data_IF_491377573367
#
_entry.id   IF_491377573367
#
_cell.length_a   1.000
_cell.length_b   1.000
_cell.length_c   1.000
_cell.angle_alpha   90.00
_cell.angle_beta   90.00
_cell.angle_gamma   90.00
#
_symmetry.space_group_name_H-M   'P 1'
#
loop_
_entity.id
_entity.type
_entity.pdbx_description
1 polymer ?
#
# COMPACT_ATOMS: atom_id res chain seq x y z
N UNK A 1 8.53 5.23 7.39
CA UNK A 1 8.11 4.17 7.33
C UNK A 1 9.10 2.85 6.27
N UNK A 2 9.52 1.58 6.28
CA UNK A 2 10.40 0.77 5.61
C UNK A 2 10.19 0.78 4.23
N UNK A 3 11.54 0.78 3.69
CA UNK A 3 11.31 0.20 2.13
C UNK A 3 12.93 -0.98 1.63
N UNK A 4 12.58 -1.63 0.89
CA UNK A 4 13.52 -2.48 0.23
C UNK A 4 13.36 -1.66 -1.18
N UNK A 5 14.83 -1.51 -1.82
CA UNK A 5 15.12 -1.30 -3.44
C UNK A 5 15.84 -2.39 -3.66
N UNK A 6 15.09 -2.73 -5.30
CA UNK A 6 15.66 -3.50 -6.25
C UNK A 6 16.22 -2.43 -7.24
N UNK A 7 17.65 -2.63 -7.85
CA UNK A 7 18.00 -1.90 -8.78
C UNK A 7 18.48 -2.71 -10.03
N UNK A 8 17.47 -2.22 -10.71
CA UNK A 8 17.24 -3.72 -12.35
C UNK A 8 18.05 -2.38 -13.37
N UNK A 9 18.87 -1.24 -12.57
CA UNK A 9 19.66 -0.11 -13.73
C UNK A 9 18.61 0.50 -14.69
N UNK A 10 17.31 0.52 -14.37
CA UNK A 10 16.08 1.04 -15.12
C UNK A 10 16.30 2.80 -14.72
N UNK A 11 15.59 3.50 -16.11
CA UNK A 11 15.05 5.06 -16.04
C UNK A 11 14.12 5.06 -15.73
N UNK A 12 13.24 3.92 -15.34
CA UNK A 12 11.94 3.47 -15.03
C UNK A 12 11.64 3.04 -13.30
N UNK A 13 10.59 3.84 -12.81
CA UNK A 13 10.34 3.10 -10.86
C UNK A 13 9.34 2.56 -10.85
N UNK A 14 8.87 1.54 -10.40
CA UNK A 14 7.79 1.16 -9.90
C UNK A 14 7.49 1.20 -8.23
N UNK A 15 6.54 2.04 -7.45
CA UNK A 15 6.76 2.58 -5.94
C UNK A 15 5.82 1.36 -5.57
N UNK A 16 6.14 0.47 -5.02
CA UNK A 16 4.98 -0.46 -4.20
C UNK A 16 4.82 0.17 -2.83
N UNK A 17 3.23 -0.10 -2.40
CA UNK A 17 2.94 0.17 -1.30
C UNK A 17 1.94 -0.92 -0.85
N UNK A 18 2.68 -1.56 0.06
CA UNK A 18 2.45 -2.92 0.60
C UNK A 18 1.16 -3.02 1.63
N UNK A 19 0.28 -3.70 1.63
CA UNK A 19 -0.93 -3.94 2.62
C UNK A 19 -0.09 -4.28 3.86
N UNK A 20 -0.92 -4.04 5.35
CA UNK A 20 -0.77 -4.09 6.33
C UNK A 20 -0.01 -5.32 6.62
N UNK A 21 0.70 -5.88 7.44
CA UNK A 21 1.35 -7.32 7.87
C UNK A 21 2.46 -7.84 6.98
N UNK A 22 2.09 -6.96 5.82
CA UNK A 22 3.43 -7.40 4.86
C UNK A 22 4.44 -6.64 5.07
N UNK A 23 5.61 -7.42 4.13
CA UNK A 23 6.92 -6.76 3.68
C UNK A 23 7.49 -7.06 2.29
N UNK A 24 8.45 -6.87 1.79
CA UNK A 24 9.38 -7.19 0.73
C UNK A 24 8.98 -8.59 0.01
N UNK A 25 9.15 -9.72 1.57
CA UNK A 25 9.63 -11.13 1.35
C UNK A 25 8.85 -11.56 0.57
N UNK A 26 7.31 -11.21 1.10
CA UNK A 26 6.02 -11.62 0.87
C UNK A 26 5.90 -10.97 -1.08
N UNK A 27 6.61 -10.65 -1.42
CA UNK A 27 6.31 -9.94 -2.85
C UNK A 27 7.65 -9.99 -3.33
N UNK A 28 8.84 -11.02 -2.89
CA UNK A 28 10.03 -11.53 -3.19
C UNK A 28 9.56 -12.21 -4.97
N UNK A 29 8.43 -12.97 -4.96
CA UNK A 29 8.50 -13.49 -6.74
C UNK A 29 7.96 -12.88 -7.41
N UNK A 30 7.56 -11.81 -7.33
CA UNK A 30 7.75 -10.89 -8.36
C UNK A 30 8.99 -10.31 -8.71
N UNK A 31 9.42 -10.33 -10.03
CA UNK A 31 10.50 -9.82 -10.64
C UNK A 31 10.65 -8.64 -11.25
N UNK A 32 11.19 -7.47 -11.08
CA UNK A 32 11.02 -6.31 -12.20
C UNK A 32 12.32 -6.51 -13.04
N UNK A 33 11.62 -6.56 -14.12
CA UNK A 33 12.84 -6.30 -15.38
C UNK A 33 13.09 -4.67 -16.09
N UNK A 34 12.12 -4.28 -16.44
CA UNK A 34 11.79 -3.34 -16.97
C UNK A 34 12.30 -1.97 -15.98
N UNK A 35 12.43 -2.39 -14.88
CA UNK A 35 11.51 -1.31 -14.03
C UNK A 35 12.59 -1.28 -12.94
N UNK A 36 13.68 -0.43 -11.95
CA UNK A 36 13.17 -0.35 -10.86
C UNK A 36 12.58 -0.56 -9.60
N UNK A 37 12.58 -1.06 -8.32
CA UNK A 37 11.25 -1.09 -7.68
C UNK A 37 11.78 -1.03 -6.28
N UNK A 38 11.16 0.13 -5.75
CA UNK A 38 10.90 0.69 -4.16
C UNK A 38 9.48 -0.04 -3.49
N UNK A 39 9.85 -1.85 -2.66
CA UNK A 39 8.89 -1.96 -1.65
C UNK A 39 8.79 -1.19 -0.57
N UNK A 40 7.53 -0.27 -0.07
CA UNK A 40 7.60 0.43 0.93
C UNK A 40 6.31 -0.52 1.97
N UNK A 41 6.88 -0.84 3.24
CA UNK A 41 6.19 -1.15 4.12
C UNK A 41 5.86 -0.80 5.36
N UNK A 42 5.40 -1.44 6.60
CA UNK A 42 5.87 -0.51 8.10
C UNK A 42 5.46 1.13 7.96
N UNK A 43 4.36 1.04 7.90
CA UNK A 43 3.92 2.35 8.23
C UNK A 43 4.13 3.17 9.28
N UNK A 44 4.16 2.70 10.77
CA UNK A 44 4.48 2.99 11.71
C UNK A 44 4.94 4.02 12.24
N UNK A 45 6.17 4.93 11.13
CA UNK A 45 6.75 6.01 11.52
C UNK A 45 6.06 6.94 10.70
N UNK A 46 4.89 7.10 9.55
CA UNK A 46 4.85 7.84 8.49
C UNK A 46 2.96 8.35 8.89
N UNK A 47 3.09 9.28 9.91
CA UNK A 47 1.77 10.03 10.66
C UNK A 47 2.20 11.60 10.30
N UNK A 48 1.07 12.51 10.28
CA UNK A 48 0.96 13.81 10.42
C UNK A 48 1.81 14.27 12.06
N UNK A 49 3.39 14.57 11.50
CA UNK A 49 3.97 15.01 12.48
C UNK A 49 5.07 14.52 12.99
N UNK A 50 5.49 13.18 12.60
CA UNK A 50 6.77 12.50 12.49
C UNK A 50 7.16 13.31 11.17
N UNK A 51 9.24 13.05 11.76
CA UNK A 51 9.61 13.11 10.77
C UNK A 51 9.60 11.62 9.52
N UNK A 52 9.46 11.78 8.38
CA UNK A 52 9.37 10.58 7.45
C UNK A 52 10.53 9.80 7.34
N UNK A 53 11.09 9.02 8.39
CA UNK A 53 12.44 8.36 8.84
C UNK A 53 11.80 7.12 7.75
N UNK A 54 12.40 7.25 7.13
CA UNK A 54 13.20 5.80 6.19
C UNK A 54 14.10 5.04 6.62
N UNK A 55 13.89 3.24 7.38
CA UNK A 55 14.87 2.29 7.98
C UNK A 55 15.82 2.61 6.64
N UNK A 56 17.20 2.31 7.26
CA UNK A 56 18.17 1.87 6.29
C UNK A 56 18.31 0.97 4.72
N UNK A 57 18.36 1.79 3.82
CA UNK A 57 18.03 1.34 2.49
C UNK A 57 18.06 2.02 1.64
N UNK A 58 17.65 2.98 1.62
CA UNK A 58 17.84 4.42 0.61
C UNK A 58 18.89 5.72 1.25
N UNK A 59 20.21 5.61 0.69
CA UNK A 59 21.28 6.46 1.34
C UNK A 59 20.28 7.90 2.00
N UNK A 60 21.09 7.75 3.74
CA UNK A 60 20.46 8.86 3.99
C UNK A 60 21.16 10.39 3.63
N UNK A 61 20.86 10.90 2.62
CA UNK A 61 21.24 12.40 1.98
C UNK A 61 19.97 13.41 2.55
N UNK A 62 20.42 13.70 4.08
CA UNK A 62 20.01 14.74 5.09
C UNK A 62 18.54 14.86 5.50
N UNK A 63 17.77 16.09 5.73
CA UNK A 63 16.85 15.79 5.89
C UNK A 63 16.10 16.08 5.06
N UNK A 64 15.56 15.65 3.57
CA UNK A 64 14.91 15.20 2.37
C UNK A 64 14.19 14.17 2.52
N UNK A 65 12.78 14.97 2.13
CA UNK A 65 11.67 14.07 1.77
C UNK A 65 12.25 12.55 0.92
N UNK A 66 11.80 11.17 1.76
CA UNK A 66 12.28 9.73 1.19
C UNK A 66 12.20 9.48 0.00
N UNK A 67 11.14 10.24 -0.77
CA UNK A 67 11.10 9.86 -2.61
C UNK A 67 11.90 11.17 -3.30
N UNK A 68 12.23 12.17 -2.52
CA UNK A 68 12.19 13.47 -3.61
C UNK A 68 13.63 13.03 -4.41
N UNK A 69 14.53 11.86 -3.93
CA UNK A 69 15.78 11.58 -5.20
C UNK A 69 15.34 10.78 -6.13
N UNK A 70 14.26 9.72 -5.89
CA UNK A 70 13.55 9.22 -6.48
C UNK A 70 12.44 10.09 -7.44
N UNK A 71 11.82 10.48 -6.79
CA UNK A 71 10.72 11.69 -7.49
C UNK A 71 11.91 12.75 -8.60
N UNK A 72 13.02 12.89 -8.65
CA UNK A 72 14.04 13.87 -9.34
C UNK A 72 15.11 12.66 -10.32
N UNK A 73 14.93 11.76 -10.11
CA UNK A 73 15.83 10.80 -11.24
C UNK A 73 15.21 9.77 -12.08
N UNK A 74 14.28 9.68 -11.83
CA UNK A 74 13.16 8.41 -12.86
C UNK A 74 12.52 9.25 -13.85
N UNK A 75 12.56 8.62 -14.79
CA UNK A 75 11.65 9.53 -16.32
C UNK A 75 10.43 8.75 -16.38
N UNK A 76 10.10 7.83 -15.63
CA UNK A 76 9.08 7.30 -15.45
C UNK A 76 8.83 7.00 -13.98
N UNK A 77 7.26 7.18 -13.32
CA UNK A 77 6.79 6.23 -12.22
C UNK A 77 5.65 5.57 -12.32
N UNK A 78 5.64 4.77 -11.79
CA UNK A 78 4.16 3.92 -11.29
C UNK A 78 4.19 3.49 -10.34
N UNK A 79 3.10 3.53 -9.44
CA UNK A 79 2.77 2.84 -8.26
C UNK A 79 1.92 1.96 -8.01
N UNK A 80 2.01 0.96 -7.54
CA UNK A 80 1.05 -0.12 -7.26
C UNK A 80 0.70 -0.26 -5.65
N UNK A 81 0.05 -0.05 -5.42
CA UNK A 81 -0.82 0.28 -3.94
C UNK A 81 -1.51 -1.29 -3.76
N UNK A 82 -1.57 -1.60 -2.35
CA UNK A 82 -2.16 -2.88 -2.27
C UNK A 82 -2.41 -2.61 -0.68
N UNK A 83 -4.24 -2.88 -0.45
CA UNK A 83 -4.46 -2.61 0.83
C UNK A 83 -4.58 -1.28 1.65
N UNK A 84 -4.09 -1.44 2.67
CA UNK A 84 -3.88 0.03 3.53
C UNK A 84 -2.92 1.02 2.64
N UNK A 85 -2.03 0.22 1.66
CA UNK A 85 -0.93 0.95 0.84
C UNK A 85 -1.51 1.58 -0.30
N UNK A 86 -2.62 1.31 -0.22
CA UNK A 86 -3.81 2.59 -1.22
C UNK A 86 -3.51 3.84 -0.65
N UNK A 87 -3.92 3.99 0.88
CA UNK A 87 -4.05 4.84 1.76
C UNK A 87 -3.40 5.62 1.61
N UNK A 88 -1.90 4.68 2.44
CA UNK A 88 -0.23 4.93 2.28
C UNK A 88 0.26 6.01 1.20
N UNK A 89 -0.47 5.35 -0.29
CA UNK A 89 0.61 6.02 -1.01
C UNK A 89 -0.17 7.33 -1.59
N UNK A 90 -1.45 7.45 -1.21
CA UNK A 90 -1.81 8.76 -1.04
C UNK A 90 -1.49 9.78 -0.46
N UNK A 91 -1.61 9.42 0.88
CA UNK A 91 -0.58 10.18 1.99
C UNK A 91 0.42 10.51 1.83
N UNK A 92 1.48 9.72 1.35
CA UNK A 92 2.75 10.19 1.11
C UNK A 92 2.95 11.39 0.10
N UNK A 93 1.96 11.19 -1.49
CA UNK A 93 2.32 11.74 -1.89
C UNK A 93 1.51 13.24 -1.33
N UNK A 94 0.32 13.45 -0.58
CA UNK A 94 -0.12 14.85 -0.39
C UNK A 94 1.22 15.42 1.07
N UNK A 95 1.72 14.74 1.98
CA UNK A 95 2.87 15.17 2.82
C UNK A 95 3.97 15.86 1.77
N UNK A 96 4.46 14.83 0.49
CA UNK A 96 5.52 15.58 -0.22
C UNK A 96 5.17 17.02 -1.08
N UNK A 97 3.47 16.66 -1.30
CA UNK A 97 2.86 18.47 -2.15
C UNK A 97 2.98 19.27 -1.24
N UNK A 98 2.42 19.04 -0.24
CA UNK A 98 2.23 19.81 1.05
C UNK A 98 3.94 20.20 1.64
N UNK A 99 5.00 19.49 1.48
CA UNK A 99 6.39 19.71 2.18
C UNK A 99 7.05 21.03 0.82
N UNK A 100 6.91 20.19 -0.43
CA UNK A 100 6.99 21.41 -1.47
C UNK A 100 6.38 22.60 -1.33
N UNK A 101 5.77 23.16 -1.02
CA UNK A 101 4.61 23.94 -0.72
C UNK A 101 3.75 25.16 -1.98
N UNK A 102 3.73 26.21 -2.62
CA UNK A 102 3.05 27.01 -2.62
C UNK A 102 4.37 27.28 -4.26
N UNK A 103 5.76 27.44 -3.96
CA UNK A 103 7.04 26.82 -4.67
C UNK A 103 7.14 25.82 -5.84
N UNK A 104 6.68 25.04 -4.85
CA UNK A 104 6.55 23.85 -5.31
C UNK A 104 5.81 23.12 -6.64
N UNK A 105 4.86 23.92 -7.17
CA UNK A 105 3.53 23.57 -8.26
C UNK A 105 4.90 23.50 -9.33
N UNK A 106 6.37 23.91 -9.75
CA UNK A 106 6.35 23.43 -11.26
C UNK A 106 7.02 21.87 -10.68
N UNK A 107 7.41 21.39 -9.37
CA UNK A 107 8.23 20.40 -9.01
C UNK A 107 7.02 19.33 -9.13
N UNK A 108 5.83 19.53 -8.71
CA UNK A 108 4.42 18.61 -8.61
C UNK A 108 4.36 18.13 -10.21
N UNK A 109 3.75 19.48 -11.08
CA UNK A 109 3.52 19.22 -12.09
C UNK A 109 4.49 18.09 -12.98
N UNK A 110 6.02 18.36 -13.17
CA UNK A 110 6.76 17.55 -13.40
C UNK A 110 6.71 16.36 -12.93
N UNK A 111 6.55 16.09 -11.55
CA UNK A 111 6.32 14.61 -11.82
C UNK A 111 4.64 14.07 -11.74
N UNK A 112 3.95 15.08 -11.64
CA UNK A 112 2.69 14.06 -12.59
C UNK A 112 2.66 14.12 -13.81
N UNK A 113 3.78 14.28 -14.58
CA UNK A 113 3.56 14.20 -15.79
C UNK A 113 4.20 12.71 -16.10
N UNK A 114 4.89 12.89 -15.27
CA UNK A 114 5.78 11.63 -15.25
C UNK A 114 5.30 10.01 -14.78
N UNK A 115 3.98 10.62 -14.11
CA UNK A 115 3.00 9.19 -13.25
C UNK A 115 2.29 8.52 -14.33
N UNK A 116 2.56 7.23 -14.61
CA UNK A 116 2.34 5.94 -16.05
C UNK A 116 1.04 5.63 -15.51
N UNK A 117 1.46 4.93 -14.55
CA UNK A 117 0.47 3.91 -13.68
C UNK A 117 0.01 3.80 -12.24
N UNK A 118 -1.04 4.35 -11.91
CA UNK A 118 -1.23 4.26 -10.30
C UNK A 118 -2.30 3.40 -10.21
N UNK A 119 -2.08 2.38 -9.45
CA UNK A 119 -2.87 1.10 -9.48
C UNK A 119 -3.29 0.39 -8.26
N UNK A 120 -4.56 1.17 -7.73
CA UNK A 120 -4.83 0.60 -6.64
C UNK A 120 -5.00 -1.08 -7.00
N UNK A 121 -4.98 -2.14 -5.73
CA UNK A 121 -5.04 -3.81 -5.57
C UNK A 121 -5.75 -3.92 -4.28
N UNK A 122 -7.13 -4.49 -4.21
CA UNK A 122 -7.54 -4.97 -3.37
C UNK A 122 -7.76 -3.75 -1.83
N UNK A 123 -7.90 -2.65 -2.16
CA UNK A 123 -7.67 -1.52 -2.00
C UNK A 123 -8.30 -0.20 -1.48
N UNK A 124 -8.71 1.01 -0.85
CA UNK A 124 -9.45 2.15 -0.99
C UNK A 124 -8.45 3.09 -0.01
N UNK A 125 -8.74 4.00 -0.21
CA UNK A 125 -8.78 5.29 0.23
C UNK A 125 -8.75 5.34 1.66
N UNK A 126 -9.71 4.48 2.56
CA UNK A 126 -10.69 4.28 3.43
C UNK A 126 -10.16 3.16 4.00
N UNK A 127 -9.22 2.92 5.06
CA UNK A 127 -8.54 1.61 5.31
C UNK A 127 -9.21 1.29 6.16
N UNK A 128 -10.10 2.38 7.31
CA UNK A 128 -11.07 2.05 8.61
C UNK A 128 -12.68 2.69 7.88
N UNK A 129 -13.13 1.79 6.97
CA UNK A 129 -14.27 2.66 7.32
C UNK A 129 -15.87 1.31 7.02
N UNK A 130 -16.94 1.38 7.33
CA UNK A 130 -18.02 0.36 7.48
C UNK A 130 -18.95 0.53 5.82
N UNK A 131 -18.16 1.84 5.36
CA UNK A 131 -19.06 1.83 3.84
C UNK A 131 -17.73 1.38 2.62
N UNK A 132 -16.59 1.88 2.97
CA UNK A 132 -15.66 2.11 1.78
C UNK A 132 -14.41 0.74 2.30
N UNK A 133 -14.02 0.50 3.38
CA UNK A 133 -13.14 0.00 4.03
C UNK A 133 -13.41 -1.29 4.63
N UNK A 134 -12.26 -1.25 5.65
CA UNK A 134 -12.17 -2.30 6.83
C UNK A 134 -13.63 -2.20 7.74
N UNK A 135 -14.28 -2.72 8.18
CA UNK A 135 -15.09 -1.98 9.27
C UNK A 135 -14.80 -1.61 10.48
N UNK A 136 -15.00 -0.83 11.05
CA UNK A 136 -14.54 -0.64 12.26
C UNK A 136 -14.50 -1.74 13.19
N UNK A 137 -15.13 -2.07 13.73
CA UNK A 137 -15.36 -3.38 14.47
C UNK A 137 -14.60 -4.34 14.11
N UNK A 138 -14.04 -4.47 12.82
CA UNK A 138 -13.43 -6.19 12.50
C UNK A 138 -11.88 -5.47 13.12
N UNK A 139 -11.96 -4.12 12.70
CA UNK A 139 -10.30 -3.65 12.41
C UNK A 139 -9.78 -3.28 13.86
N UNK A 140 -11.13 -3.15 15.08
CA UNK A 140 -10.80 -3.02 16.74
C UNK A 140 -10.68 -4.58 17.24
N UNK A 141 -11.52 -5.06 16.35
CA UNK A 141 -11.48 -6.94 16.94
C UNK A 141 -9.80 -7.22 16.55
N UNK A 142 -9.24 -6.74 15.37
CA UNK A 142 -8.08 -7.35 14.67
C UNK A 142 -6.96 -6.41 15.96
N UNK A 143 -7.48 -5.26 16.30
CA UNK A 143 -6.09 -4.52 17.09
C UNK A 143 -6.13 -4.86 18.44
N UNK A 144 -7.54 -5.75 19.28
CA UNK A 144 -6.86 -6.05 20.33
C UNK A 144 -7.02 -7.75 20.38
N UNK A 145 -7.13 -8.02 19.47
CA UNK A 145 -6.36 -9.43 19.83
C UNK A 145 -5.32 -9.68 19.17
N UNK A 146 -4.29 -8.66 18.34
CA UNK A 146 -3.03 -8.69 18.33
C UNK A 146 -2.40 -8.04 19.75
N UNK A 147 -3.16 -7.23 20.92
CA UNK A 147 -2.84 -6.85 21.75
C UNK A 147 -2.23 -7.59 23.21
N UNK A 148 -3.72 -9.00 22.75
CA UNK A 148 -3.72 -9.89 23.70
C UNK A 148 -2.47 -10.54 23.30
N UNK A 149 -1.93 -11.44 21.91
CA UNK A 149 -1.30 -11.82 21.50
C UNK A 149 0.49 -11.63 21.99
N UNK A 150 0.47 -10.03 21.82
CA UNK A 150 1.97 -9.65 22.15
C UNK A 150 1.72 -9.63 24.13
N UNK A 151 0.68 -9.55 24.85
CA UNK A 151 0.67 -9.21 26.23
C UNK A 151 0.69 -10.73 27.11
N UNK A 152 0.80 -11.79 25.74
CA UNK A 152 0.67 -13.36 26.47
C UNK A 152 1.76 -14.02 25.61
N UNK A 153 3.15 -13.14 25.47
CA UNK A 153 4.67 -13.69 24.63
C UNK A 153 4.80 -14.08 23.55
N UNK A 154 3.60 -14.19 22.39
CA UNK A 154 3.27 -14.36 21.54
C UNK A 154 4.01 -14.01 20.38
N UNK A 155 4.66 -14.59 19.44
CA UNK A 155 5.70 -14.01 18.07
C UNK A 155 4.88 -14.41 16.80
N UNK A 156 5.59 -13.37 15.89
CA UNK A 156 5.23 -13.72 14.38
C UNK A 156 4.46 -15.35 13.98
N UNK A 157 5.98 -16.39 15.04
CA UNK A 157 5.59 -17.76 14.31
C UNK A 157 4.08 -18.55 15.13
N UNK A 158 4.26 -17.93 16.33
CA UNK A 158 2.89 -18.58 16.98
C UNK A 158 1.34 -17.90 17.17
N UNK A 159 1.73 -16.53 16.80
CA UNK A 159 0.29 -15.56 17.23
C UNK A 159 -0.81 -16.54 16.22
N UNK A 160 -2.00 -16.55 16.92
CA UNK A 160 -3.21 -17.62 16.36
C UNK A 160 -3.99 -16.07 15.90
N UNK A 161 -4.06 -14.84 15.73
CA UNK A 161 -4.74 -13.81 15.27
C UNK A 161 -3.76 -13.18 13.88
N UNK A 162 -2.44 -13.67 13.81
CA UNK A 162 -1.56 -13.67 12.63
C UNK A 162 -1.74 -14.72 11.52
N UNK A 163 -2.03 -15.96 12.04
CA UNK A 163 -2.02 -17.40 11.12
C UNK A 163 -3.85 -16.90 10.64
N UNK A 164 -4.23 -16.52 11.62
CA UNK A 164 -6.50 -16.72 11.14
C UNK A 164 -6.28 -15.10 10.58
N UNK A 165 -5.43 -14.09 10.33
CA UNK A 165 -5.37 -13.19 10.05
C UNK A 165 -4.77 -13.52 8.00
N UNK A 166 -3.76 -13.80 8.12
CA UNK A 166 -3.06 -14.65 7.02
C UNK A 166 -3.81 -15.50 6.10
N UNK A 167 -4.49 -16.74 7.13
CA UNK A 167 -5.95 -17.47 5.93
C UNK A 167 -6.81 -16.67 5.46
N UNK A 168 -7.59 -16.28 6.24
CA UNK A 168 -8.31 -14.93 5.61
C UNK A 168 -7.67 -14.32 4.34
N UNK A 169 -6.78 -13.46 4.46
CA UNK A 169 -6.32 -13.25 3.53
C UNK A 169 -5.45 -13.80 1.88
N UNK A 170 -5.02 -14.99 2.48
CA UNK A 170 -4.83 -16.02 1.26
C UNK A 170 -6.14 -16.46 0.36
N UNK A 171 -7.27 -17.05 1.29
CA UNK A 171 -8.70 -17.24 1.13
C UNK A 171 -8.77 -18.60 0.77
N UNK A 172 -7.70 -19.49 0.46
CA UNK A 172 -7.52 -20.97 0.09
C UNK A 172 -5.84 -21.84 1.24
N UNK A 173 -6.01 -22.84 0.90
CA UNK A 173 -5.06 -23.66 1.98
C UNK A 173 -4.02 -23.64 0.80
N UNK A 174 -4.42 -23.49 -0.65
CA UNK A 174 -2.83 -23.48 -1.79
C UNK A 174 -2.21 -22.09 -1.58
N UNK A 175 -3.07 -21.05 -1.80
CA UNK A 175 -2.09 -19.67 -1.63
C UNK A 175 -1.96 -19.74 -0.11
N UNK A 176 -2.09 -20.00 0.74
CA UNK A 176 -1.49 -19.86 2.08
C UNK A 176 -0.22 -20.92 2.39
N UNK A 177 -0.45 -21.58 1.81
CA UNK A 177 1.05 -22.15 2.13
C UNK A 177 2.14 -21.93 0.84
N UNK A 178 2.05 -21.48 0.06
CA UNK A 178 2.50 -20.71 -0.77
C UNK A 178 2.88 -19.45 -0.27
N UNK A 179 1.79 -18.62 0.32
CA UNK A 179 2.51 -17.09 0.95
C UNK A 179 3.47 -17.44 2.30
N UNK A 180 2.70 -18.56 2.66
CA UNK A 180 3.82 -18.98 4.24
C UNK A 180 5.51 -19.31 3.57
N UNK A 181 5.86 -19.87 2.28
CA UNK A 181 7.00 -20.08 2.16
C UNK A 181 7.77 -18.83 1.66
N UNK A 182 7.17 -17.82 1.91
CA UNK A 182 7.71 -16.70 1.44
C UNK A 182 7.57 -15.81 2.58
N UNK A 183 6.63 -15.72 3.76
CA UNK A 183 6.24 -15.06 5.06
C UNK A 183 7.03 -13.61 5.16
N UNK A 184 6.34 -12.36 5.30
CA UNK A 184 6.96 -11.34 6.24
C UNK A 184 7.77 -11.73 7.18
N UNK A 185 8.63 -10.95 7.24
CA UNK A 185 10.31 -11.45 8.43
C UNK A 185 9.84 -9.72 9.46
N UNK A 186 8.46 -10.06 9.72
CA UNK A 186 8.32 -8.69 11.18
C UNK A 186 7.67 -9.14 12.18
N UNK A 187 8.01 -8.53 13.29
CA UNK A 187 8.12 -8.58 14.61
C UNK A 187 6.43 -8.36 14.72
N UNK A 188 5.81 -9.20 15.69
CA UNK A 188 4.36 -9.16 16.18
C UNK A 188 4.03 -7.78 16.79
N UNK A 189 5.33 -7.15 16.98
CA UNK A 189 5.19 -5.93 17.91
C UNK A 189 5.03 -4.69 16.82
N UNK A 190 5.96 -4.77 15.84
CA UNK A 190 5.86 -3.81 14.47
C UNK A 190 4.32 -3.61 14.27
N UNK A 191 3.93 -5.09 14.03
CA UNK A 191 2.02 -5.47 13.00
C UNK A 191 1.43 -4.55 14.30
N UNK A 192 1.66 -4.58 15.36
CA UNK A 192 0.80 -3.79 16.30
C UNK A 192 0.57 -2.29 16.45
N UNK A 193 2.01 -1.59 16.41
CA UNK A 193 2.46 -0.54 16.25
C UNK A 193 2.11 -0.11 15.24
N UNK A 194 1.94 -1.04 13.70
CA UNK A 194 1.52 -0.21 12.73
C UNK A 194 0.06 -0.25 12.64
N UNK A 195 -0.60 -1.22 13.37
CA UNK A 195 -2.47 -1.06 13.06
C UNK A 195 -2.63 0.15 14.34
N UNK A 196 -1.68 0.68 15.72
CA UNK A 196 -2.26 1.35 16.31
C UNK A 196 -1.63 2.87 15.40
N UNK A 197 -0.86 3.19 14.82
CA UNK A 197 -0.56 4.23 13.89
C UNK A 197 -1.78 4.88 12.81
N UNK A 198 -1.94 3.30 12.32
CA UNK A 198 -3.22 3.44 11.13
C UNK A 198 -4.43 4.00 11.97
N UNK A 199 -4.54 3.60 13.05
CA UNK A 199 -5.77 3.68 13.59
C UNK A 199 -6.09 5.44 13.98
N UNK A 200 -4.48 5.51 14.84
CA UNK A 200 -4.50 7.26 15.48
C UNK A 200 -4.60 8.37 13.99
N UNK A 201 -4.03 7.90 13.05
CA UNK A 201 -3.37 8.73 12.30
C UNK A 201 -3.68 8.83 10.61
N UNK A 202 -5.27 7.89 10.72
CA UNK A 202 -5.84 7.38 9.13
C UNK A 202 -6.35 9.31 9.07
N UNK A 203 -6.23 9.71 7.97
CA UNK A 203 -6.46 10.61 7.52
C UNK A 203 -7.21 10.65 5.87
N UNK A 204 -7.60 11.32 5.42
CA UNK A 204 -8.00 10.54 3.66
C UNK A 204 -7.36 12.01 3.41
N UNK A 205 -6.72 11.49 1.98
CA UNK A 205 -6.48 12.96 1.44
C UNK A 205 -5.99 12.10 0.27
N UNK A 206 -5.19 12.41 -0.88
CA UNK A 206 -5.70 12.09 -2.15
C UNK A 206 -4.73 13.06 -3.27
N UNK A 207 -3.75 12.86 -3.47
CA UNK A 207 -2.83 13.70 -4.36
C UNK A 207 -2.03 12.77 -5.45
N UNK A 208 -2.90 11.49 -5.33
CA UNK A 208 -2.23 10.62 -6.95
C UNK A 208 -3.87 10.60 -7.68
N UNK A 209 -3.57 10.49 -8.80
CA UNK A 209 -4.87 10.30 -10.10
C UNK A 209 -4.30 8.32 -10.24
N UNK A 210 -5.06 7.72 -10.16
CA UNK A 210 -5.26 6.36 -9.81
C UNK A 210 -5.97 6.50 -11.17
N UNK A 211 -5.64 5.35 -11.84
CA UNK A 211 -5.75 4.95 -13.47
C UNK A 211 -6.73 3.66 -13.34
N UNK A 212 -6.19 2.83 -12.63
CA UNK A 212 -6.95 1.47 -12.15
C UNK A 212 -6.81 1.25 -11.13
N UNK A 213 -8.06 0.01 -11.08
CA UNK A 213 -8.34 -1.16 -9.84
C UNK A 213 -8.58 -1.75 -10.02
N UNK A 214 -7.90 -2.94 -9.05
CA UNK A 214 -8.01 -4.00 -8.93
C UNK A 214 -8.75 -4.69 -8.29
N UNK A 215 -9.83 -5.02 -8.30
CA UNK A 215 -10.39 -5.86 -6.92
C UNK A 215 -11.05 -6.89 -7.25
N UNK A 216 -10.20 -8.07 -5.97
CA UNK A 216 -10.64 -9.45 -5.53
C UNK A 216 -11.76 -9.74 -5.23
N UNK A 217 -12.91 -10.63 -6.14
CA UNK A 217 -14.17 -10.79 -6.03
C UNK A 217 -14.44 -11.52 -4.57
N UNK A 218 -12.94 -12.31 -4.18
CA UNK A 218 -13.05 -13.48 -3.24
C UNK A 218 -12.35 -12.55 -2.07
N UNK A 219 -12.51 -11.26 -2.21
CA UNK A 219 -11.31 -10.64 -0.78
C UNK A 219 -12.25 -10.48 0.69
N UNK A 220 -12.05 -11.18 1.62
CA UNK A 220 -12.43 -11.24 3.24
C UNK A 220 -11.73 -9.95 3.65
N UNK A 221 -11.28 -9.92 3.39
CA UNK A 221 -10.61 -8.17 4.42
C UNK A 221 -11.34 -7.09 4.18
N UNK A 222 -11.19 -6.78 2.83
CA UNK A 222 -11.53 -5.24 2.48
C UNK A 222 -12.57 -5.77 1.31
N UNK A 223 -13.67 -5.91 1.69
CA UNK A 223 -15.30 -6.73 0.62
C UNK A 223 -15.05 -6.16 -0.76
N UNK A 224 -15.39 -6.56 -1.66
CA UNK A 224 -15.15 -6.20 -3.02
C UNK A 224 -16.16 -5.69 -3.49
N UNK A 225 -17.32 -5.44 -2.49
CA UNK A 225 -18.82 -4.64 -2.86
C UNK A 225 -18.24 -3.32 -1.70
N UNK A 226 -17.34 -2.93 -0.86
CA UNK A 226 -16.92 -1.79 0.31
C UNK A 226 -16.12 -1.24 -1.00
N UNK A 227 -15.12 -1.85 -1.81
CA UNK A 227 -14.30 -1.59 -2.74
C UNK A 227 -14.68 -0.97 -4.31
N UNK A 228 -16.09 -1.49 -4.47
CA UNK A 228 -16.59 -1.39 -5.75
C UNK A 228 -17.46 0.16 -5.64
N UNK A 229 -17.85 0.03 -4.41
CA UNK A 229 -18.59 1.32 -4.05
C UNK A 229 -18.07 2.58 -3.87
N UNK A 230 -16.61 2.49 -3.06
CA UNK A 230 -15.79 3.36 -2.60
C UNK A 230 -15.23 4.16 -3.91
N UNK A 231 -14.63 3.58 -5.24
CA UNK A 231 -14.26 3.20 -6.48
C UNK A 231 -15.20 4.33 -7.28
N UNK A 232 -16.61 3.71 -7.12
CA UNK A 232 -17.70 4.22 -8.04
C UNK A 232 -18.10 5.75 -7.24
N UNK A 233 -18.35 5.73 -6.00
CA UNK A 233 -18.64 7.22 -5.66
C UNK A 233 -17.38 8.02 -5.53
N UNK A 234 -16.31 7.51 -5.63
CA UNK A 234 -14.92 8.77 -5.60
C UNK A 234 -15.04 9.26 -7.20
N UNK A 235 -15.54 7.89 -8.25
CA UNK A 235 -15.54 8.80 -9.85
C UNK A 235 -16.35 9.73 -9.39
N UNK A 236 -17.74 9.57 -8.99
CA UNK A 236 -18.57 10.28 -9.21
C UNK A 236 -18.46 11.55 -8.59
N UNK A 237 -17.61 11.95 -7.77
CA UNK A 237 -17.19 13.08 -6.79
C UNK A 237 -18.33 12.93 -5.54
N UNK A 238 -18.90 12.30 -4.97
CA UNK A 238 -19.61 11.82 -3.79
C UNK A 238 -18.88 11.63 -2.68
N UNK A 239 -17.46 11.43 -2.72
CA UNK A 239 -16.69 11.13 -2.07
C UNK A 239 -15.61 12.22 -1.99
N UNK A 240 -15.50 13.05 -0.75
CA UNK A 240 -14.34 14.10 -0.60
C UNK A 240 -13.26 13.37 -0.11
N UNK A 241 -12.04 13.37 -1.11
CA UNK A 241 -10.73 12.91 -0.77
C UNK A 241 -9.34 13.86 -1.02
N UNK A 242 -9.76 15.41 -0.61
CA UNK A 242 -8.49 16.51 -0.88
C UNK A 242 -8.38 16.22 -2.44
N UNK A 243 -7.30 16.72 -2.95
CA UNK A 243 -6.57 17.87 -3.41
C UNK A 243 -6.80 17.03 -5.13
N UNK A 244 -7.18 16.09 -5.63
CA UNK A 244 -7.56 15.63 -6.85
C UNK A 244 -8.55 14.76 -7.09
N UNK A 245 -9.35 15.48 -7.84
CA UNK A 245 -10.84 14.37 -8.32
C UNK A 245 -10.50 13.55 -9.13
N UNK A 246 -11.20 12.26 -9.22
CA UNK A 246 -10.88 11.66 -10.14
C UNK A 246 -10.77 11.92 -12.13
N UNK A 247 -9.91 11.48 -12.69
CA UNK A 247 -9.65 11.63 -14.00
C UNK A 247 -10.23 10.38 -14.76
N UNK A 248 -10.96 9.77 -14.35
CA UNK A 248 -11.36 8.29 -14.80
C UNK A 248 -10.31 6.94 -14.63
N UNK A 249 -11.16 6.12 -14.27
CA UNK A 249 -10.11 4.97 -14.21
C UNK A 249 -10.91 3.75 -14.57
N UNK A 250 -10.04 2.06 -15.18
CA UNK A 250 -10.72 1.15 -15.02
C UNK A 250 -10.95 0.58 -14.22
N UNK A 251 -12.05 -0.19 -13.56
CA UNK A 251 -11.82 -1.62 -12.71
C UNK A 251 -12.13 -2.50 -12.96
N UNK A 252 -10.95 -3.54 -12.55
CA UNK A 252 -10.70 -5.01 -12.91
C UNK A 252 -11.40 -5.55 -11.88
N UNK A 253 -12.11 -7.11 -11.78
CA UNK A 253 -12.54 -8.01 -11.41
C UNK A 253 -11.70 -9.07 -11.52
N UNK A 254 -11.17 -9.95 -10.59
CA UNK A 254 -10.48 -10.64 -10.26
C UNK A 254 -10.99 -12.04 -9.58
N UNK A 255 -11.02 -12.89 -10.12
CA UNK A 255 -11.73 -14.22 -8.92
C UNK A 255 -10.34 -14.68 -8.25
N UNK A 256 -9.78 -13.94 -7.54
CA UNK A 256 -8.74 -13.78 -6.32
C UNK A 256 -9.26 -13.33 -4.38
N UNK A 257 -8.27 -13.89 -3.63
CA UNK A 257 -8.46 -13.40 -2.10
C UNK A 257 -7.61 -12.26 -2.26
N UNK A 258 -7.66 -11.75 -0.72
CA UNK A 258 -7.15 -10.43 -0.65
C UNK A 258 -5.70 -10.05 -1.19
N UNK A 259 -4.99 -11.39 -1.12
CA UNK A 259 -3.42 -11.35 -1.59
C UNK A 259 -3.85 -12.03 -2.91
N UNK A 260 -3.84 -11.04 -4.24
CA UNK A 260 -3.67 -11.52 -5.71
C UNK A 260 -2.35 -11.95 -6.35
N UNK A 261 -1.25 -11.75 -5.61
CA UNK A 261 -0.03 -11.47 -6.73
C UNK A 261 0.23 -12.78 -6.87
N UNK A 262 0.18 -13.71 -6.85
CA UNK A 262 0.06 -14.95 -7.17
C UNK A 262 -0.21 -15.59 -8.80
N UNK A 263 -1.07 -14.52 -9.18
CA UNK A 263 -1.69 -14.41 -10.20
C UNK A 263 -0.61 -13.69 -11.50
N UNK A 264 0.16 -13.20 -10.90
CA UNK A 264 1.12 -12.21 -11.68
C UNK A 264 2.66 -12.94 -11.91
N UNK A 265 3.53 -13.02 -12.86
CA UNK A 265 4.95 -13.35 -12.44
C UNK A 265 5.97 -12.11 -12.57
N UNK A 266 5.82 -10.97 -12.74
CA UNK A 266 6.70 -9.85 -12.71
C UNK A 266 5.61 -8.51 -12.49
N UNK A 267 6.42 -7.60 -12.06
CA UNK A 267 6.28 -6.27 -11.70
C UNK A 267 5.64 -5.74 -13.08
N UNK A 268 6.46 -6.25 -14.03
CA UNK A 268 5.94 -5.59 -15.86
C UNK A 268 4.94 -6.36 -15.72
N UNK A 269 4.15 -7.47 -15.36
CA UNK A 269 2.95 -7.66 -16.22
C UNK A 269 1.69 -7.00 -15.37
N UNK A 270 2.17 -6.68 -14.12
CA UNK A 270 0.91 -6.17 -13.29
C UNK A 270 1.09 -4.29 -14.32
N UNK A 271 2.45 -3.51 -14.05
CA UNK A 271 1.99 -2.22 -14.79
C UNK A 271 1.61 -2.38 -16.37
N UNK A 272 2.09 -2.95 -17.13
CA UNK A 272 1.91 -3.13 -18.70
C UNK A 272 0.58 -3.45 -18.59
N UNK A 273 -0.55 -4.48 -17.68
CA UNK A 273 -1.67 -5.08 -18.34
C UNK A 273 -2.22 -3.85 -18.96
N UNK A 274 -3.38 -4.29 -19.96
CA UNK A 274 -4.16 -3.54 -21.44
C UNK A 274 -5.15 -3.91 -20.52
#
# INVERSE_FOLDING_TARGET
>A
MESKFYNNKSDKLILVFSGWGSDWNALSHLSGEKYDVIVCYNYTQNTPGSSLGFGSGIEKSGPEYPFANAFKRYSEINVVAWGTGVWMASLTFELYFHHLGTQGRFKILRLLKRMRRCIAVNGTLFPISNTWGLSQRMFNNTLEGFKEDVANDCTAANSPRLEKFNRKMCGSKAVYTRYMSQAPQRGLEDLLNELVAIKQNFTVSNSIFWNRVIIGTKDTIIPAKHQTRFWTEYDLGRVSTGRVASAGFRIDYIDAPHYPFFMWKSWDEIVEME
#
